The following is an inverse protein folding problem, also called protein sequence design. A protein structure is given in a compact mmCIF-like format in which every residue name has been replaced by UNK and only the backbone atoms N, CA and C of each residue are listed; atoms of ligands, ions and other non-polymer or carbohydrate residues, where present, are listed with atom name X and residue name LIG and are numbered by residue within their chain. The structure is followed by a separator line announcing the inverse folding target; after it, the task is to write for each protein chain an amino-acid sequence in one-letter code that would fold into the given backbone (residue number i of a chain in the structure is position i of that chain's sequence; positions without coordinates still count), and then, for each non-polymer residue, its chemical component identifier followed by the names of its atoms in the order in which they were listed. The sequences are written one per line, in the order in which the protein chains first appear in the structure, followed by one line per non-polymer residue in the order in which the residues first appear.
data_IF_639651701012
#
_entry.id   IF_639651701012
#
_cell.length_a   1.000
_cell.length_b   1.000
_cell.length_c   1.000
_cell.angle_alpha   90.00
_cell.angle_beta   90.00
_cell.angle_gamma   90.00
#
_symmetry.space_group_name_H-M   'P 1'
#
loop_
_entity.id
_entity.type
_entity.pdbx_description
1 polymer ?
#
# COMPACT_ATOMS: atom_id res chain seq x y z
N UNK A 1 17.36 1.90 33.21
CA UNK A 1 16.04 2.86 32.60
C UNK A 1 15.30 1.95 32.09
N UNK A 2 14.59 0.58 32.94
CA UNK A 2 13.91 0.10 32.04
C UNK A 2 12.20 0.39 31.93
N UNK A 3 12.08 1.01 30.64
CA UNK A 3 10.60 1.42 30.88
C UNK A 3 10.32 -0.09 29.94
N UNK A 4 8.81 -0.01 30.82
CA UNK A 4 8.18 -1.95 30.90
C UNK A 4 6.65 -1.76 29.46
N UNK A 5 7.27 -1.08 28.47
CA UNK A 5 6.64 -0.63 27.08
C UNK A 5 7.51 -1.85 26.80
N UNK A 6 6.80 -2.92 25.67
CA UNK A 6 6.85 -3.84 24.44
C UNK A 6 7.83 -5.43 24.61
N UNK A 7 7.96 -6.07 25.63
CA UNK A 7 7.80 -7.38 25.19
C UNK A 7 6.72 -8.13 24.38
N UNK A 8 6.87 -7.39 22.94
CA UNK A 8 6.09 -8.22 22.57
C UNK A 8 6.96 -8.45 21.22
N UNK A 9 6.76 -9.97 20.36
CA UNK A 9 7.56 -11.26 19.70
C UNK A 9 7.69 -10.04 18.12
N UNK A 10 8.72 -9.46 17.80
CA UNK A 10 8.70 -8.97 16.38
C UNK A 10 8.53 -9.55 15.17
N UNK A 11 7.75 -11.18 15.65
CA UNK A 11 7.03 -11.97 14.55
C UNK A 11 6.08 -11.84 15.06
N UNK A 12 5.13 -11.13 15.74
CA UNK A 12 4.24 -10.57 15.49
C UNK A 12 3.73 -8.99 15.11
N UNK A 13 4.37 -8.69 15.26
CA UNK A 13 4.35 -7.11 14.82
C UNK A 13 3.90 -7.22 13.20
N UNK A 14 3.14 -6.18 12.71
CA UNK A 14 2.42 -5.71 11.49
C UNK A 14 2.01 -4.52 11.50
N UNK A 15 2.60 -3.86 9.97
CA UNK A 15 2.89 -2.86 9.87
C UNK A 15 1.76 -2.60 8.66
N UNK A 16 0.85 -1.31 8.74
CA UNK A 16 -0.43 -1.15 7.88
C UNK A 16 0.16 0.52 7.91
N UNK A 17 -0.27 0.26 5.84
CA UNK A 17 -0.11 2.09 5.54
C UNK A 17 -0.89 2.61 4.11
N UNK A 18 -1.07 3.12 3.74
CA UNK A 18 -1.90 3.45 2.71
C UNK A 18 -1.25 4.39 1.58
N UNK A 19 -1.01 4.05 0.01
CA UNK A 19 -0.33 4.81 -0.51
C UNK A 19 -1.35 5.02 -1.62
N UNK A 20 -1.56 6.38 -2.16
CA UNK A 20 -2.33 7.07 -3.31
C UNK A 20 -1.49 6.80 -4.41
N UNK A 21 -2.15 5.97 -5.51
CA UNK A 21 -1.64 5.78 -6.86
C UNK A 21 -2.24 7.21 -7.68
N UNK A 22 -1.35 8.15 -8.31
CA UNK A 22 -2.57 8.62 -9.17
C UNK A 22 -1.98 8.88 -10.81
N UNK A 23 -3.06 8.52 -11.61
CA UNK A 23 -2.56 8.12 -13.28
C UNK A 23 -2.11 9.53 -13.80
N UNK A 24 -2.17 10.54 -13.15
CA UNK A 24 -1.77 11.91 -13.37
C UNK A 24 -0.65 12.21 -13.65
N UNK A 25 0.79 10.89 -13.08
CA UNK A 25 2.12 10.83 -13.08
C UNK A 25 2.81 11.24 -14.26
N UNK A 26 2.17 12.14 -15.07
CA UNK A 26 2.71 11.78 -16.13
C UNK A 26 3.52 12.82 -16.48
N UNK A 27 4.89 12.48 -17.14
CA UNK A 27 6.21 13.28 -17.18
C UNK A 27 5.99 14.90 -17.65
N UNK A 28 6.58 15.69 -16.74
CA UNK A 28 6.12 17.28 -17.55
C UNK A 28 7.50 17.62 -18.47
N UNK A 29 8.03 16.63 -18.67
CA UNK A 29 9.63 16.80 -19.39
C UNK A 29 10.41 15.87 -19.38
N UNK A 30 10.65 15.67 -21.37
CA UNK A 30 10.94 14.48 -21.79
C UNK A 30 12.34 14.92 -22.13
N UNK A 31 13.51 14.38 -22.78
CA UNK A 31 14.84 14.42 -23.34
C UNK A 31 14.80 14.41 -24.66
N UNK A 32 15.37 15.17 -25.25
CA UNK A 32 15.80 14.81 -27.01
C UNK A 32 16.61 15.77 -27.41
N UNK A 33 17.07 15.92 -28.54
CA UNK A 33 18.44 16.42 -29.26
C UNK A 33 18.20 17.80 -29.56
N UNK A 34 19.01 18.65 -29.34
CA UNK A 34 19.01 19.57 -29.09
C UNK A 34 18.21 20.56 -30.04
N UNK A 35 17.20 20.69 -30.50
CA UNK A 35 16.56 21.76 -31.59
C UNK A 35 15.67 20.90 -31.83
N UNK A 36 15.06 19.57 -31.20
CA UNK A 36 13.88 18.85 -31.74
C UNK A 36 12.95 18.49 -30.53
N UNK A 37 11.66 18.90 -31.14
CA UNK A 37 10.45 18.91 -30.16
C UNK A 37 10.16 17.88 -29.94
N UNK A 38 10.54 17.65 -28.24
CA UNK A 38 9.75 15.98 -27.45
C UNK A 38 8.25 15.87 -27.78
N UNK A 39 8.03 15.01 -28.16
CA UNK A 39 6.60 14.49 -28.60
C UNK A 39 6.05 13.29 -27.35
N UNK A 40 5.24 13.62 -26.11
CA UNK A 40 4.80 12.65 -25.46
C UNK A 40 2.87 12.37 -25.68
N UNK A 41 2.70 11.36 -25.87
CA UNK A 41 1.22 11.00 -24.92
C UNK A 41 1.10 10.98 -23.68
N UNK A 42 0.48 11.71 -23.36
CA UNK A 42 -0.60 11.78 -22.21
C UNK A 42 -1.85 11.30 -21.44
N UNK A 43 -2.37 10.91 -20.58
CA UNK A 43 -3.71 10.43 -20.34
C UNK A 43 -4.57 12.32 -20.51
N UNK A 44 -5.82 12.26 -21.49
CA UNK A 44 -6.73 12.68 -21.42
C UNK A 44 -7.30 13.47 -19.91
N UNK A 45 -7.43 12.47 -19.61
CA UNK A 45 -8.61 12.19 -18.35
C UNK A 45 -7.90 11.83 -16.92
N UNK A 46 -7.30 12.33 -16.32
CA UNK A 46 -6.89 11.86 -14.98
C UNK A 46 -6.92 11.04 -14.04
N UNK A 47 -8.18 10.45 -14.35
CA UNK A 47 -8.79 9.47 -13.20
C UNK A 47 -9.04 9.18 -11.99
N UNK A 48 -9.49 8.95 -11.33
CA UNK A 48 -9.95 8.93 -9.58
C UNK A 48 -8.36 8.30 -9.22
N UNK A 49 -8.09 9.30 -8.41
CA UNK A 49 -7.23 9.09 -7.39
C UNK A 49 -7.31 7.43 -6.76
N UNK A 50 -6.19 6.40 -6.60
CA UNK A 50 -6.49 4.99 -6.44
C UNK A 50 -5.38 4.71 -5.09
N UNK A 51 -5.83 4.60 -4.23
CA UNK A 51 -5.49 4.26 -2.75
C UNK A 51 -5.03 2.61 -3.05
N UNK A 52 -4.11 2.34 -2.21
CA UNK A 52 -3.56 0.88 -1.85
C UNK A 52 -3.07 0.79 -0.57
N UNK A 53 -4.10 0.00 0.28
CA UNK A 53 -4.07 -0.26 1.76
C UNK A 53 -3.23 -1.64 1.71
N UNK A 54 -2.02 -1.35 2.16
CA UNK A 54 -0.89 -2.99 2.36
C UNK A 54 -0.68 -2.95 3.84
N UNK A 55 -0.37 -4.28 4.36
CA UNK A 55 0.12 -4.59 5.28
C UNK A 55 1.76 -5.74 5.37
N UNK A 56 2.33 -5.23 5.75
CA UNK A 56 3.76 -5.56 6.25
C UNK A 56 4.23 -6.36 7.26
N UNK A 57 4.57 -7.90 7.54
CA UNK A 57 4.95 -8.61 8.36
C UNK A 57 6.36 -8.71 7.83
N UNK A 58 7.54 -9.44 9.18
CA UNK A 58 8.66 -10.04 8.94
C UNK A 58 8.50 -11.02 7.72
N UNK A 59 7.69 -11.89 6.98
CA UNK A 59 7.51 -12.90 6.23
C UNK A 59 7.05 -11.98 4.76
N UNK A 60 6.88 -10.40 4.82
CA UNK A 60 6.64 -9.78 3.55
C UNK A 60 4.97 -9.34 3.44
N UNK A 61 4.87 -8.93 2.44
CA UNK A 61 3.86 -8.31 2.50
C UNK A 61 2.33 -9.09 2.05
N UNK A 62 1.93 -9.10 3.54
CA UNK A 62 0.53 -10.33 3.91
C UNK A 62 -0.89 -9.90 3.48
N UNK A 63 -1.45 -8.35 3.32
CA UNK A 63 -2.65 -8.20 2.80
C UNK A 63 -2.76 -7.02 1.89
N UNK A 64 -2.92 -6.75 0.54
CA UNK A 64 -3.47 -5.78 0.10
C UNK A 64 -4.74 -5.69 -0.65
N UNK A 65 -4.95 -4.17 -0.93
CA UNK A 65 -6.27 -3.96 -1.16
C UNK A 65 -5.99 -2.34 -2.26
N UNK A 66 -6.75 -2.19 -3.50
CA UNK A 66 -6.90 -1.66 -4.01
C UNK A 66 -8.04 -0.92 -4.19
N UNK A 67 -8.39 0.54 -3.83
CA UNK A 67 -9.89 1.01 -4.24
C UNK A 67 -9.73 2.69 -5.26
N UNK A 68 -10.71 2.75 -5.89
CA UNK A 68 -10.55 3.68 -6.75
C UNK A 68 -11.36 4.91 -6.14
N UNK A 69 -10.63 5.79 -5.79
CA UNK A 69 -11.45 7.16 -5.07
C UNK A 69 -10.57 6.83 -3.36
N UNK A 70 -11.45 7.98 -2.55
CA UNK A 70 -10.84 8.16 -1.56
C UNK A 70 -10.98 7.13 -0.42
N UNK A 71 -10.34 6.60 0.57
CA UNK A 71 -10.49 5.51 1.49
C UNK A 71 -11.20 6.23 2.46
N UNK A 72 -12.50 5.62 2.30
CA UNK A 72 -13.77 6.25 3.63
C UNK A 72 -13.25 5.13 4.81
N UNK A 73 -13.30 5.34 5.93
CA UNK A 73 -13.99 4.74 7.03
C UNK A 73 -14.38 3.00 7.10
N UNK A 74 -15.18 3.12 6.04
CA UNK A 74 -16.15 1.29 5.94
C UNK A 74 -15.31 0.61 4.86
N UNK A 75 -14.19 1.56 4.08
CA UNK A 75 -13.38 0.72 3.03
C UNK A 75 -12.33 0.33 4.09
N UNK A 76 -11.73 0.93 4.73
CA UNK A 76 -10.76 0.49 6.31
C UNK A 76 -11.43 -0.85 6.51
N UNK A 77 -12.33 -0.12 7.41
CA UNK A 77 -13.47 -1.67 8.12
C UNK A 77 -13.19 -2.58 7.36
N UNK A 78 -13.49 -2.69 5.78
CA UNK A 78 -13.55 -3.77 5.37
C UNK A 78 -12.37 -4.02 4.44
N UNK A 79 -11.58 -3.74 4.82
CA UNK A 79 -9.79 -3.83 4.58
C UNK A 79 -9.28 -4.58 6.13
N UNK A 80 -9.96 -4.65 6.98
CA UNK A 80 -9.92 -5.26 8.12
C UNK A 80 -10.30 -6.13 8.28
N UNK A 81 -11.30 -6.29 7.78
CA UNK A 81 -12.38 -7.69 8.36
C UNK A 81 -12.01 -8.75 7.59
N UNK A 82 -11.74 -7.83 6.06
CA UNK A 82 -12.22 -9.11 4.89
C UNK A 82 -10.79 -9.65 4.48
N UNK A 83 -9.35 -8.28 4.41
CA UNK A 83 -8.26 -8.74 3.68
C UNK A 83 -7.48 -9.83 5.02
N UNK A 84 -6.95 -8.33 5.51
CA UNK A 84 -6.24 -8.32 6.94
C UNK A 84 -6.36 -9.75 7.92
N UNK A 85 -7.42 -9.63 8.55
CA UNK A 85 -7.61 -10.77 9.84
C UNK A 85 -7.48 -11.59 9.54
N UNK A 86 -8.05 -12.51 8.39
CA UNK A 86 -7.95 -13.77 7.94
C UNK A 86 -6.51 -14.26 7.47
N UNK A 87 -5.67 -13.34 7.31
CA UNK A 87 -4.09 -13.73 6.97
C UNK A 87 -3.67 -14.02 8.08
N UNK A 88 -3.95 -12.77 9.11
CA UNK A 88 -3.33 -13.00 10.91
C UNK A 88 -3.33 -14.07 11.20
N UNK A 89 -4.05 -15.10 11.19
CA UNK A 89 -4.64 -16.02 12.21
C UNK A 89 -4.33 -17.41 11.37
N UNK A 90 -4.02 -17.31 9.93
CA UNK A 90 -3.38 -18.41 9.52
C UNK A 90 -1.90 -18.64 9.63
N UNK A 91 -1.21 -17.01 10.15
CA UNK A 91 0.32 -17.30 10.66
C UNK A 91 0.38 -17.65 12.39
N UNK A 92 -0.68 -17.94 12.51
CA UNK A 92 -0.91 -18.25 14.55
C UNK A 92 -0.97 -19.87 13.92
N UNK A 93 -1.00 -20.47 12.93
CA UNK A 93 -0.94 -21.74 12.60
C UNK A 93 0.12 -22.71 12.38
N UNK A 94 1.06 -21.93 12.01
CA UNK A 94 2.56 -22.27 11.37
C UNK A 94 3.61 -21.99 12.31
N UNK A 95 3.75 -21.64 13.68
CA UNK A 95 4.60 -21.56 13.93
C UNK A 95 5.63 -22.24 15.55
N UNK A 96 4.98 -23.73 14.90
CA UNK A 96 5.95 -24.79 15.65
C UNK A 96 6.63 -26.07 14.62
N UNK A 97 7.80 -25.42 14.30
CA UNK A 97 9.02 -26.88 13.53
C UNK A 97 10.20 -26.19 13.94
#
# INVERSE_FOLDING_TARGET
IENGWMRVDINNLVFVDESGVNLAMTRLYGRGKVGERVVTDTPRNQGKNTSVLGALSLDGLIALMTVVGSTNKNVFETYIEQILLPQLWRLSNCTHG
#
